data_IF_138799065867
#
_entry.id   IF_138799065867
#
_cell.length_a   1.000
_cell.length_b   1.000
_cell.length_c   1.000
_cell.angle_alpha   90.00
_cell.angle_beta   90.00
_cell.angle_gamma   90.00
#
_symmetry.space_group_name_H-M   'P 1'
#
loop_
_entity.id
_entity.type
_entity.pdbx_description
1 polymer ?
#
# COMPACT_ATOMS: atom_id res chain seq x y z
N UNK A 1 -13.52 -8.30 -2.75
CA UNK A 1 -13.73 -8.08 -0.90
C UNK A 1 -12.05 -8.13 -0.75
N UNK A 2 -11.63 -7.22 -0.12
CA UNK A 2 -10.55 -7.58 0.11
C UNK A 2 -10.05 -7.82 1.56
N UNK A 3 -8.99 -8.04 1.69
CA UNK A 3 -9.13 -8.84 3.54
C UNK A 3 -8.74 -7.26 4.46
N UNK A 4 -8.18 -6.22 3.89
CA UNK A 4 -7.94 -5.31 4.84
C UNK A 4 -9.17 -3.94 4.86
N UNK A 5 -9.13 -3.56 5.78
CA UNK A 5 -9.90 -2.66 5.68
C UNK A 5 -10.32 -1.26 4.99
N UNK A 6 -8.55 -0.87 4.58
CA UNK A 6 -8.86 0.20 3.69
C UNK A 6 -7.06 0.07 3.41
N UNK A 7 -7.05 0.80 2.35
CA UNK A 7 -5.86 1.12 1.47
C UNK A 7 -4.78 1.85 2.80
N UNK A 8 -3.53 1.39 2.65
CA UNK A 8 -2.88 1.22 3.58
C UNK A 8 -2.99 0.64 4.97
N UNK A 9 -3.86 -0.06 5.36
CA UNK A 9 -3.93 -0.99 6.45
C UNK A 9 -4.00 -2.36 6.26
N UNK A 10 -3.37 -3.17 5.97
CA UNK A 10 -3.29 -4.20 5.36
C UNK A 10 -3.93 -4.88 5.89
N UNK A 11 -2.91 -5.14 7.54
CA UNK A 11 -3.39 -5.53 8.26
C UNK A 11 -3.56 -5.58 9.41
N UNK A 12 -4.62 -4.95 10.41
CA UNK A 12 -4.92 -4.51 11.40
C UNK A 12 -3.99 -4.90 12.94
N UNK A 13 -3.85 -3.47 13.51
CA UNK A 13 -3.10 -4.05 15.17
C UNK A 13 -4.75 -4.29 15.85
N UNK A 14 -4.36 -5.78 15.99
CA UNK A 14 -5.91 -5.98 16.78
C UNK A 14 -5.18 -7.33 17.96
N UNK A 15 -5.66 -6.55 19.05
CA UNK A 15 -5.46 -7.30 20.48
C UNK A 15 -5.79 -9.39 20.33
N UNK A 16 -6.18 -9.60 19.61
CA UNK A 16 -6.27 -11.30 19.53
C UNK A 16 -6.50 -11.31 17.93
N UNK A 17 -6.01 -12.43 17.39
CA UNK A 17 -5.76 -13.39 15.83
C UNK A 17 -7.23 -13.42 15.96
N UNK A 18 -7.90 -13.51 16.70
CA UNK A 18 -9.68 -13.92 16.35
C UNK A 18 -10.62 -12.75 16.58
N UNK A 19 -9.80 -11.55 16.71
CA UNK A 19 -10.64 -10.21 16.35
C UNK A 19 -11.17 -9.86 15.07
N UNK A 20 -12.39 -9.21 14.96
CA UNK A 20 -12.83 -9.30 13.59
C UNK A 20 -12.92 -7.89 13.31
N UNK A 21 -12.67 -7.33 11.46
CA UNK A 21 -12.90 -6.25 11.12
C UNK A 21 -13.55 -6.28 9.80
N UNK A 22 -14.21 -4.87 9.63
CA UNK A 22 -14.33 -5.05 8.29
C UNK A 22 -14.07 -4.97 7.11
N UNK A 23 -13.85 -5.91 6.20
CA UNK A 23 -13.50 -6.52 5.25
C UNK A 23 -13.30 -4.91 4.09
N UNK A 24 -12.86 -4.52 3.54
CA UNK A 24 -12.88 -3.50 2.17
C UNK A 24 -13.81 -3.88 1.12
N UNK A 25 -14.66 -3.49 0.46
CA UNK A 25 -15.77 -4.18 -0.14
C UNK A 25 -16.31 -2.80 -1.47
N UNK A 26 -15.94 -3.02 -2.56
CA UNK A 26 -16.40 -1.72 -3.57
C UNK A 26 -17.63 -1.68 -3.32
N UNK A 27 -18.07 -0.75 -3.62
CA UNK A 27 -19.53 -0.42 -3.67
C UNK A 27 -20.58 -1.00 -4.06
N UNK A 28 -21.46 -1.67 -3.77
CA UNK A 28 -22.47 -2.95 -4.31
C UNK A 28 -22.07 -4.35 -3.97
N UNK A 29 -20.51 -4.29 -3.80
CA UNK A 29 -20.31 -5.84 -3.36
C UNK A 29 -20.42 -6.12 -2.33
N UNK A 30 -20.49 -7.01 -1.95
CA UNK A 30 -20.75 -8.39 0.03
C UNK A 30 -20.05 -9.67 -0.21
N UNK A 31 -18.85 -9.77 0.23
CA UNK A 31 -18.18 -10.87 0.26
C UNK A 31 -18.36 -11.71 1.74
N UNK A 32 -19.41 -12.75 1.80
CA UNK A 32 -19.69 -13.34 3.08
C UNK A 32 -20.50 -12.08 3.82
N UNK A 33 -20.22 -12.51 5.12
CA UNK A 33 -20.41 -11.44 5.98
C UNK A 33 -19.92 -10.16 5.84
N UNK A 34 -19.03 -9.99 5.45
CA UNK A 34 -18.30 -9.04 5.19
C UNK A 34 -17.33 -8.54 6.21
N UNK A 35 -16.89 -9.49 6.87
CA UNK A 35 -15.70 -9.29 8.14
C UNK A 35 -14.42 -10.69 7.96
N UNK A 36 -13.57 -10.30 8.38
CA UNK A 36 -12.36 -11.00 8.72
C UNK A 36 -11.81 -10.97 10.16
N UNK A 37 -10.80 -11.93 10.32
CA UNK A 37 -9.50 -12.18 11.24
C UNK A 37 -8.76 -12.52 10.83
N UNK A 38 -7.43 -12.39 11.70
CA UNK A 38 -5.76 -12.66 11.14
C UNK A 38 -6.07 -14.30 11.08
N UNK A 39 -6.92 -15.29 12.02
CA UNK A 39 -7.05 -16.61 12.07
C UNK A 39 -8.04 -16.87 10.82
N UNK A 40 -8.77 -16.50 10.12
CA UNK A 40 -9.23 -16.87 9.33
C UNK A 40 -8.89 -16.14 7.79
N UNK A 41 -7.90 -15.17 8.08
CA UNK A 41 -7.19 -15.32 6.75
C UNK A 41 -5.89 -16.70 6.55
N UNK A 42 -5.47 -16.41 7.67
CA UNK A 42 -4.43 -17.69 7.92
C UNK A 42 -5.06 -19.09 7.52
N UNK A 43 -5.95 -19.71 7.91
CA UNK A 43 -6.90 -20.37 7.92
C UNK A 43 -6.86 -20.91 6.29
N UNK A 44 -7.20 -19.87 5.71
CA UNK A 44 -7.90 -20.06 4.28
C UNK A 44 -6.18 -19.76 3.87
N UNK A 45 -5.55 -19.59 3.96
CA UNK A 45 -3.76 -19.82 3.43
C UNK A 45 -2.98 -20.48 3.48
N UNK A 46 -3.51 -21.48 4.41
CA UNK A 46 -2.86 -22.79 4.68
C UNK A 46 -3.98 -23.90 4.44
N UNK A 47 -5.15 -23.68 4.10
CA UNK A 47 -5.99 -24.29 3.44
C UNK A 47 -5.09 -24.82 1.94
N UNK A 48 -4.83 -23.30 1.01
CA UNK A 48 -4.58 -22.97 -0.40
C UNK A 48 -3.37 -23.70 -0.53
N UNK A 49 -2.78 -23.35 0.57
CA UNK A 49 -0.92 -23.88 0.81
C UNK A 49 -1.13 -26.01 0.45
N UNK A 50 -1.92 -26.05 1.20
CA UNK A 50 -2.30 -27.67 1.53
C UNK A 50 -2.72 -28.22 0.20
N UNK A 51 -3.30 -27.18 -0.70
CA UNK A 51 -3.39 -27.85 -2.54
C UNK A 51 -2.58 -27.67 -3.36
N UNK A 52 -1.25 -26.91 -2.60
CA UNK A 52 -0.37 -26.90 -3.75
C UNK A 52 -0.24 -25.17 -3.93
N UNK A 53 -1.08 -24.28 -3.90
CA UNK A 53 -1.42 -23.09 -4.61
C UNK A 53 -0.73 -22.24 -3.21
N UNK A 54 0.06 -21.07 -4.08
CA UNK A 54 0.78 -20.48 -3.07
C UNK A 54 -0.30 -18.60 -3.04
N UNK A 55 -0.42 -18.18 -1.60
CA UNK A 55 -1.05 -16.96 -1.81
C UNK A 55 -0.72 -16.00 -1.45
N UNK A 56 -0.73 -14.74 -2.17
CA UNK A 56 0.31 -13.82 -2.36
C UNK A 56 -0.70 -12.65 -1.20
N UNK A 57 -0.79 -11.92 -0.30
CA UNK A 57 -1.20 -10.61 0.30
C UNK A 57 -1.10 -9.29 -0.52
N UNK A 58 -2.22 -8.85 -0.77
CA UNK A 58 -2.31 -7.30 -1.24
C UNK A 58 -1.78 -6.26 -0.15
N UNK A 59 -0.94 -5.30 -1.41
CA UNK A 59 -0.38 -4.49 -0.87
C UNK A 59 -0.29 -3.11 -1.57
N UNK A 60 0.07 -2.19 -0.69
CA UNK A 60 0.10 -0.45 -1.87
C UNK A 60 1.06 -0.17 -0.95
N UNK A 61 2.13 0.96 -1.57
CA UNK A 61 3.22 1.86 -1.09
C UNK A 61 3.44 3.77 -0.86
N UNK A 62 1.85 3.58 -1.90
CA UNK A 62 1.52 4.99 -2.35
C UNK A 62 0.23 5.60 -1.93
N UNK A 63 -0.58 4.69 -1.49
CA UNK A 63 -2.37 5.21 -1.09
C UNK A 63 -2.52 5.16 0.38
N UNK A 64 -3.28 5.77 0.64
CA UNK A 64 -3.86 5.39 1.93
C UNK A 64 -5.56 5.61 2.36
N UNK A 65 -6.13 4.93 3.00
CA UNK A 65 -7.81 5.28 3.82
C UNK A 65 -8.58 4.38 2.51
N UNK A 66 -9.58 4.96 2.32
CA UNK A 66 -11.06 5.23 1.79
C UNK A 66 -12.01 5.78 1.87
N UNK A 67 -12.24 6.83 0.93
CA UNK A 67 -13.33 7.84 1.18
C UNK A 67 -13.36 8.73 2.03
N UNK A 68 -11.71 9.02 2.24
CA UNK A 68 -11.51 10.11 2.63
C UNK A 68 -12.01 11.71 2.12
N UNK A 69 -12.25 12.13 3.42
CA UNK A 69 -13.08 13.88 3.18
C UNK A 69 -12.30 14.79 2.79
N UNK A 70 -12.63 16.25 2.15
CA UNK A 70 -11.71 17.13 2.27
C UNK A 70 -12.99 18.23 2.30
N UNK A 71 -13.01 19.38 3.21
CA UNK A 71 -12.43 19.42 4.27
C UNK A 71 -11.98 18.23 5.80
N UNK A 72 -10.99 18.31 6.20
CA UNK A 72 -10.92 17.14 7.22
C UNK A 72 -12.12 17.43 8.39
N UNK A 73 -12.77 16.27 8.25
CA UNK A 73 -13.92 16.02 9.55
C UNK A 73 -13.71 15.82 10.54
N UNK A 74 -14.31 16.10 11.75
CA UNK A 74 -14.10 15.74 12.90
C UNK A 74 -13.98 14.41 13.49
N UNK A 75 -12.92 14.17 14.49
CA UNK A 75 -12.28 12.51 14.82
C UNK A 75 -13.83 11.55 15.17
N UNK A 76 -13.42 10.34 14.85
CA UNK A 76 -14.67 9.62 15.40
C UNK A 76 -14.05 8.70 16.31
N UNK A 77 -13.23 8.58 16.42
CA UNK A 77 -12.16 7.40 17.45
C UNK A 77 -12.05 8.06 19.09
N UNK A 78 -12.45 7.55 19.84
CA UNK A 78 -12.12 8.11 21.22
C UNK A 78 -10.93 8.26 21.98
N UNK A 79 -10.00 6.95 21.50
CA UNK A 79 -8.64 7.02 21.61
C UNK A 79 -7.68 6.74 20.37
N UNK A 80 -6.39 6.40 20.69
CA UNK A 80 -5.76 6.69 19.39
C UNK A 80 -5.18 5.09 19.11
N UNK A 81 -5.75 4.06 20.01
CA UNK A 81 -5.89 3.06 19.45
C UNK A 81 -7.03 2.65 18.80
N UNK A 82 -7.79 3.05 18.95
CA UNK A 82 -8.89 3.36 17.76
C UNK A 82 -9.04 3.83 16.46
N UNK A 83 -7.86 4.59 16.24
CA UNK A 83 -7.80 5.40 15.16
C UNK A 83 -7.56 4.30 13.41
N UNK A 84 -7.16 3.53 13.77
CA UNK A 84 -7.11 2.47 12.88
C UNK A 84 -8.42 1.90 12.21
N UNK A 85 -9.40 2.20 12.85
CA UNK A 85 -10.49 1.78 12.61
C UNK A 85 -11.69 2.46 11.65
N UNK A 86 -11.20 3.75 11.20
CA UNK A 86 -11.71 4.84 10.73
C UNK A 86 -10.46 5.45 9.49
N UNK A 87 -10.76 5.57 8.02
CA UNK A 87 -9.80 5.69 7.65
C UNK A 87 -9.60 7.74 7.59
N UNK A 88 -10.58 8.08 7.99
CA UNK A 88 -10.23 9.92 7.98
C UNK A 88 -9.28 9.99 9.08
N UNK A 89 -9.81 8.93 10.18
CA UNK A 89 -8.99 9.26 11.69
C UNK A 89 -7.63 8.67 11.27
N UNK A 90 -7.16 7.72 10.79
CA UNK A 90 -6.21 6.93 10.17
C UNK A 90 -5.24 7.90 9.49
N UNK A 91 -5.72 8.82 8.45
CA UNK A 91 -4.97 9.43 7.54
C UNK A 91 -4.54 10.85 8.12
N UNK A 92 -5.78 11.40 8.94
CA UNK A 92 -5.38 12.88 9.41
C UNK A 92 -5.43 13.33 11.09
N UNK A 93 -5.15 12.18 11.72
CA UNK A 93 -5.30 11.94 12.97
C UNK A 93 -4.49 10.74 13.55
N UNK A 94 -3.38 10.49 12.41
CA UNK A 94 -2.04 10.26 12.85
C UNK A 94 -1.34 10.95 12.26
N UNK A 95 0.01 10.26 12.36
CA UNK A 95 1.35 11.29 11.49
C UNK A 95 1.05 10.74 9.76
N UNK A 96 0.72 9.49 9.65
CA UNK A 96 0.26 9.95 8.08
C UNK A 96 0.01 11.13 7.54
N UNK A 97 -0.86 12.31 7.72
CA UNK A 97 -0.88 13.23 7.27
C UNK A 97 0.13 14.12 6.78
N UNK A 98 1.64 13.71 7.66
CA UNK A 98 2.62 14.80 6.84
C UNK A 98 3.31 13.90 5.82
N UNK A 99 2.64 12.62 5.26
CA UNK A 99 3.04 11.91 3.75
C UNK A 99 2.00 12.30 2.79
N UNK A 100 1.11 13.31 3.20
CA UNK A 100 0.01 13.56 1.78
C UNK A 100 0.92 14.09 0.60
N UNK A 101 0.73 13.56 -0.30
CA UNK A 101 0.84 14.78 -1.55
C UNK A 101 -0.46 15.23 -1.69
N UNK A 102 -0.04 16.73 -1.99
CA UNK A 102 -1.47 17.35 -2.25
C UNK A 102 -1.05 17.77 -3.53
N UNK A 103 -2.89 18.13 -3.88
CA UNK A 103 -3.30 18.94 -5.15
C UNK A 103 -2.97 20.55 -5.06
N UNK A 104 -2.46 20.83 -6.04
CA UNK A 104 -2.01 22.47 -6.18
C UNK A 104 -3.06 23.41 -6.30
N UNK A 105 -4.16 22.89 -7.45
CA UNK A 105 -5.11 23.49 -8.15
C UNK A 105 -6.00 24.06 -6.79
N UNK A 106 -6.38 23.84 -5.25
CA UNK A 106 -7.16 24.11 -4.89
C UNK A 106 -6.70 24.75 -3.47
N UNK A 107 -6.03 25.88 -3.50
CA UNK A 107 -5.17 26.68 -2.57
C UNK A 107 -4.07 25.99 -1.60
N UNK A 108 -3.71 24.66 -1.98
CA UNK A 108 -2.50 24.07 -2.08
C UNK A 108 -2.57 22.93 -0.70
N UNK A 109 -3.84 23.09 -0.26
CA UNK A 109 -3.95 22.15 1.16
C UNK A 109 -5.11 20.66 0.98
N UNK A 110 -5.50 20.58 -0.06
CA UNK A 110 -6.35 19.62 -0.03
C UNK A 110 -5.11 18.26 -0.61
N UNK A 111 -5.88 17.15 -0.14
CA UNK A 111 -5.05 15.55 -0.96
C UNK A 111 -5.18 15.55 -2.04
N UNK A 112 -4.20 14.92 -2.50
CA UNK A 112 -4.03 14.24 -3.84
C UNK A 112 -5.03 13.03 -3.84
N UNK A 113 -6.12 13.06 -4.53
CA UNK A 113 -6.82 11.49 -4.48
C UNK A 113 -6.06 11.08 -5.99
N UNK A 114 -6.04 9.39 -5.68
CA UNK A 114 -5.37 8.51 -6.51
C UNK A 114 -6.67 7.92 -7.70
N UNK A 115 -8.01 8.44 -7.17
CA UNK A 115 -8.77 8.27 -8.31
C UNK A 115 -9.64 6.60 -7.55
N UNK A 116 -8.84 5.63 -6.88
CA UNK A 116 -9.06 4.43 -6.44
C UNK A 116 -10.08 4.57 -5.25
N UNK A 117 -11.38 4.31 -5.62
CA UNK A 117 -12.42 4.86 -4.14
C UNK A 117 -12.24 5.66 -2.94
N UNK A 118 -12.12 6.69 -3.24
CA UNK A 118 -11.29 8.28 -2.31
C UNK A 118 -10.14 7.60 -1.42
N UNK A 119 -9.23 6.81 -1.76
CA UNK A 119 -7.81 7.17 -1.57
C UNK A 119 -7.32 8.07 -1.85
N UNK A 120 -6.21 8.96 -1.13
CA UNK A 120 -5.36 9.41 -1.45
C UNK A 120 -3.82 9.24 -1.36
N UNK A 121 -2.93 10.19 -2.23
CA UNK A 121 -1.59 9.96 -2.41
C UNK A 121 -0.59 10.21 -1.15
N UNK A 122 -0.05 9.01 -0.64
CA UNK A 122 1.02 9.75 0.37
C UNK A 122 2.59 8.81 -0.16
N UNK A 123 3.29 9.90 0.59
CA UNK A 123 4.43 9.34 0.47
C UNK A 123 5.02 8.19 1.35
N UNK A 124 5.71 7.25 0.58
CA UNK A 124 6.14 6.44 1.18
C UNK A 124 7.43 6.25 2.20
N UNK A 125 8.45 7.41 2.02
CA UNK A 125 9.39 7.93 2.20
C UNK A 125 9.19 9.10 3.59
N UNK A 126 8.05 9.17 3.83
CA UNK A 126 8.05 9.98 4.43
C UNK A 126 8.09 9.08 6.50
N UNK A 127 9.04 9.47 7.31
CA UNK A 127 9.10 8.16 8.39
C UNK A 127 8.22 7.40 9.23
N UNK A 128 6.87 8.06 8.99
CA UNK A 128 6.02 7.77 9.88
C UNK A 128 5.43 6.41 9.01
N UNK A 129 5.05 7.03 8.21
CA UNK A 129 4.19 5.80 6.62
C UNK A 129 5.09 5.14 6.44
N UNK A 130 6.28 5.23 6.24
CA UNK A 130 7.42 4.33 6.11
C UNK A 130 7.39 3.23 6.42
N UNK A 131 7.63 3.49 8.23
CA UNK A 131 7.82 2.69 9.30
C UNK A 131 6.09 2.20 9.83
N UNK A 132 5.44 2.69 9.03
CA UNK A 132 4.07 2.10 9.65
C UNK A 132 4.22 1.11 8.06
N UNK A 133 4.50 0.92 6.78
CA UNK A 133 4.25 -0.30 5.94
C UNK A 133 4.87 -1.17 6.23
N UNK A 134 6.60 -0.72 7.19
CA UNK A 134 7.07 -1.92 7.54
C UNK A 134 6.19 -2.76 8.84
N UNK A 135 5.90 -2.29 9.20
CA UNK A 135 5.21 -2.70 10.81
C UNK A 135 4.39 -3.79 10.22
N UNK A 136 3.70 -2.97 9.05
CA UNK A 136 2.25 -3.97 8.40
C UNK A 136 2.81 -5.18 7.92
N UNK A 137 3.91 -5.32 6.92
CA UNK A 137 4.72 -6.07 6.54
C UNK A 137 5.64 -6.90 7.57
N UNK A 138 5.98 -6.41 8.47
CA UNK A 138 6.51 -7.66 9.84
C UNK A 138 5.02 -8.44 10.61
N UNK A 139 3.68 -7.94 9.92
CA UNK A 139 2.68 -8.08 10.98
C UNK A 139 2.38 -9.78 9.97
N UNK A 140 2.42 -9.24 8.60
CA UNK A 140 2.13 -10.62 7.58
C UNK A 140 2.86 -11.84 7.41
N UNK A 141 4.17 -11.16 8.03
CA UNK A 141 5.11 -12.19 8.21
C UNK A 141 4.84 -13.29 9.12
N UNK A 142 4.67 -12.74 10.30
CA UNK A 142 4.21 -12.98 12.18
C UNK A 142 2.84 -13.71 11.64
N UNK A 143 1.78 -13.49 11.44
CA UNK A 143 1.02 -13.61 11.49
C UNK A 143 -0.08 -14.33 10.04
N UNK A 144 0.29 -14.42 9.30
CA UNK A 144 0.62 -15.11 8.20
C UNK A 144 1.45 -15.94 7.50
N UNK A 145 1.86 -17.00 8.51
CA UNK A 145 3.01 -17.65 7.74
C UNK A 145 3.21 -18.86 6.55
N UNK A 146 1.45 -19.06 6.21
CA UNK A 146 1.35 -19.61 5.22
C UNK A 146 1.51 -18.81 4.19
N UNK A 147 1.30 -17.42 4.13
CA UNK A 147 1.54 -16.43 3.24
C UNK A 147 2.96 -16.41 2.26
N UNK A 148 2.86 -16.83 1.15
CA UNK A 148 3.86 -16.90 0.26
C UNK A 148 4.69 -15.39 -0.02
N UNK A 149 3.92 -14.30 0.37
CA UNK A 149 4.53 -12.77 0.14
C UNK A 149 3.76 -11.90 0.12
N UNK A 150 3.88 -10.93 -0.84
CA UNK A 150 3.03 -9.57 -1.02
C UNK A 150 3.13 -9.60 -2.67
N UNK A 151 1.73 -8.58 -3.12
CA UNK A 151 1.54 -8.22 -4.24
C UNK A 151 1.10 -6.83 -4.00
N UNK A 152 2.21 -6.06 -4.09
CA UNK A 152 2.16 -4.06 -4.18
C UNK A 152 1.63 -3.70 -5.45
N UNK A 153 0.56 -2.87 -5.09
CA UNK A 153 -0.01 -2.56 -6.26
C UNK A 153 0.22 -0.83 -6.77
N UNK A 154 -0.19 -0.68 -8.04
CA UNK A 154 0.16 0.62 -8.75
C UNK A 154 1.73 1.42 -8.03
N UNK A 155 2.17 1.36 -8.67
CA UNK A 155 3.47 2.31 -8.70
C UNK A 155 3.64 3.55 -9.61
N UNK A 156 2.61 3.48 -10.28
CA UNK A 156 2.19 4.83 -11.13
C UNK A 156 2.81 6.26 -10.63
N UNK A 157 2.14 6.06 -9.13
CA UNK A 157 2.34 7.71 -8.65
C UNK A 157 4.06 7.89 -8.19
N UNK A 158 4.67 7.18 -8.00
CA UNK A 158 5.92 7.13 -8.19
C UNK A 158 6.84 8.25 -9.10
N UNK A 159 5.92 8.69 -10.35
CA UNK A 159 6.36 9.83 -11.34
C UNK A 159 5.63 11.07 -10.40
N UNK A 160 5.61 10.83 -9.16
CA UNK A 160 4.95 11.99 -8.66
C UNK A 160 6.11 12.87 -7.34
N UNK A 161 6.02 13.80 -7.17
CA UNK A 161 6.67 14.86 -5.78
C UNK A 161 5.97 15.36 -4.79
N UNK A 162 6.62 14.73 -3.79
CA UNK A 162 5.84 15.46 -2.45
C UNK A 162 6.76 16.81 -2.34
N UNK A 163 6.16 17.56 -2.13
CA UNK A 163 6.25 19.03 -2.11
C UNK A 163 6.75 19.61 -0.71
N UNK A 164 5.89 18.35 0.33
CA UNK A 164 6.40 19.37 2.15
C UNK A 164 7.53 18.39 2.02
N UNK A 165 7.73 17.33 1.23
CA UNK A 165 9.22 16.76 1.69
C UNK A 165 10.16 17.31 0.81
N UNK A 166 11.57 16.80 1.77
CA UNK A 166 12.98 17.39 1.02
C UNK A 166 13.90 15.79 1.11
N UNK A 167 14.90 15.16 -0.53
CA UNK A 167 15.37 14.22 0.17
C UNK A 167 16.90 14.92 -0.43
N UNK A 168 16.81 16.24 -0.33
CA UNK A 168 18.32 16.69 -0.27
C UNK A 168 18.49 17.40 -2.38
N UNK A 169 18.05 16.33 -2.93
CA UNK A 169 18.60 16.59 -4.66
C UNK A 169 17.32 16.54 -5.44
N UNK A 170 15.88 16.30 -4.94
CA UNK A 170 14.38 16.90 -6.02
C UNK A 170 14.35 18.05 -5.67
N UNK A 171 14.19 18.87 -6.93
CA UNK A 171 13.72 19.99 -7.24
C UNK A 171 12.04 20.17 -7.79
N UNK A 172 11.41 20.90 -7.59
CA UNK A 172 10.49 20.94 -8.33
C UNK A 172 9.47 22.52 -8.06
N UNK A 173 9.05 22.94 -9.08
CA UNK A 173 9.02 24.84 -9.03
C UNK A 173 10.24 25.21 -8.64
N UNK A 174 11.19 25.03 -8.57
CA UNK A 174 12.10 26.01 -7.70
C UNK A 174 12.31 26.03 -6.42
N UNK A 175 11.89 24.66 -5.34
CA UNK A 175 11.47 24.16 -4.27
C UNK A 175 12.20 23.10 -4.24
N UNK A 176 12.92 22.84 -2.60
CA UNK A 176 13.09 21.74 -2.48
C UNK A 176 11.79 20.55 -2.70
N UNK A 177 11.84 19.23 -2.68
CA UNK A 177 10.75 18.99 -2.67
C UNK A 177 11.56 16.81 -2.40
N UNK A 178 10.49 15.96 -2.24
CA UNK A 178 11.28 14.73 -2.26
C UNK A 178 10.22 13.98 -3.51
N UNK A 179 11.26 13.31 -4.43
CA UNK A 179 10.69 12.42 -5.39
C UNK A 179 9.83 11.10 -4.75
N UNK A 180 8.72 10.51 -5.29
CA UNK A 180 8.43 9.29 -4.82
C UNK A 180 9.38 8.57 -5.39
N UNK A 181 9.60 8.69 -6.33
CA UNK A 181 11.09 7.19 -6.52
C UNK A 181 11.96 6.90 -5.39
N UNK A 182 12.21 7.88 -5.20
CA UNK A 182 13.62 7.68 -4.18
C UNK A 182 13.17 7.57 -3.00
N UNK A 183 11.94 7.84 -2.60
CA UNK A 183 10.88 7.11 -1.47
C UNK A 183 10.56 5.83 -1.55
N UNK A 184 10.53 5.53 -2.87
CA UNK A 184 10.43 4.15 -2.80
C UNK A 184 11.70 3.31 -2.82
N UNK A 185 13.02 3.50 -3.15
CA UNK A 185 13.72 3.10 -3.29
C UNK A 185 14.44 2.89 -1.76
N UNK A 186 14.11 4.25 -1.08
CA UNK A 186 14.41 4.08 0.41
C UNK A 186 13.62 2.35 1.06
N UNK A 187 12.15 2.93 0.85
CA UNK A 187 11.33 2.00 1.36
C UNK A 187 11.96 0.52 0.93
N UNK A 188 11.73 0.24 0.10
CA UNK A 188 12.27 -0.99 -0.57
C UNK A 188 13.91 -1.77 -0.14
N UNK A 189 14.72 -0.86 -0.04
CA UNK A 189 16.16 -1.37 1.23
C UNK A 189 15.80 -1.40 2.11
N UNK A 190 15.37 -1.94 2.93
CA UNK A 190 14.23 -2.31 4.47
C UNK A 190 13.39 -3.67 3.98
N UNK A 191 12.16 -3.14 3.31
CA UNK A 191 11.08 -4.01 2.92
C UNK A 191 11.85 -5.26 2.36
N UNK A 192 12.29 -5.04 0.71
CA UNK A 192 12.75 -6.03 0.18
C UNK A 192 13.59 -7.40 1.21
N UNK A 193 14.67 -6.99 2.11
CA UNK A 193 15.55 -7.80 2.82
C UNK A 193 14.73 -8.27 3.63
N UNK A 194 14.09 -7.36 4.92
CA UNK A 194 12.35 -8.20 5.24
C UNK A 194 11.91 -8.75 4.78
N UNK A 195 11.45 -9.10 3.69
CA UNK A 195 10.64 -10.05 3.23
C UNK A 195 11.33 -11.21 2.85
N UNK A 196 12.64 -10.71 1.61
CA UNK A 196 13.55 -11.93 1.83
C UNK A 196 13.90 -13.05 2.55
N UNK A 197 14.27 -12.60 3.63
CA UNK A 197 14.85 -13.24 4.31
C UNK A 197 14.16 -14.21 5.83
N UNK A 198 12.87 -13.68 5.25
CA UNK A 198 11.59 -14.85 5.89
C UNK A 198 10.81 -15.50 4.66
N UNK A 199 11.48 -15.52 3.49
CA UNK A 199 10.80 -16.46 2.46
C UNK A 199 9.80 -16.17 1.87
N UNK A 200 9.79 -14.60 1.71
CA UNK A 200 8.42 -14.12 0.84
C UNK A 200 9.14 -13.34 -0.04
N UNK A 201 8.03 -13.21 -1.20
CA UNK A 201 8.25 -12.94 -2.74
C UNK A 201 7.34 -11.32 -2.57
N UNK A 202 8.09 -10.74 -2.74
CA UNK A 202 7.49 -9.09 -3.40
C UNK A 202 7.36 -9.13 -4.93
N UNK A 203 6.05 -9.35 -5.23
CA UNK A 203 5.12 -8.77 -6.36
C UNK A 203 4.92 -7.29 -7.09
N UNK A 204 4.54 -6.88 -8.02
CA UNK A 204 4.20 -5.47 -7.87
C UNK A 204 3.67 -5.38 -9.33
N UNK A 205 2.39 -4.71 -9.39
CA UNK A 205 2.37 -4.06 -10.32
C UNK A 205 2.66 -2.56 -10.94
N UNK A 206 3.45 -2.63 -11.66
CA UNK A 206 4.62 -1.91 -12.26
C UNK A 206 4.61 -0.63 -12.49
N UNK A 207 3.13 -0.54 -13.82
CA UNK A 207 2.71 1.19 -14.25
C UNK A 207 3.90 1.90 -14.56
N UNK A 208 4.73 1.87 -14.00
CA UNK A 208 6.06 2.81 -14.15
C UNK A 208 7.42 1.74 -14.21
N UNK A 209 7.48 1.20 -16.19
CA UNK A 209 8.46 0.82 -16.03
C UNK A 209 9.63 0.74 -16.16
N UNK A 210 10.14 0.65 -14.97
CA UNK A 210 11.29 1.49 -14.68
C UNK A 210 12.87 0.32 -14.25
N UNK A 211 13.73 0.34 -14.45
CA UNK A 211 15.02 -0.78 -14.34
C UNK A 211 14.82 -0.54 -12.47
N UNK A 212 15.23 0.42 -12.54
CA UNK A 212 15.51 1.24 -10.91
C UNK A 212 14.80 0.84 -9.94
N UNK A 213 13.12 0.89 -10.69
CA UNK A 213 12.22 0.23 -9.89
C UNK A 213 12.28 -1.03 -9.03
N UNK A 214 12.80 -1.76 -9.60
CA UNK A 214 12.63 -3.19 -9.51
C UNK A 214 13.90 -3.95 -8.64
N UNK A 215 14.52 -2.98 -8.02
CA UNK A 215 15.04 -3.96 -7.34
C UNK A 215 14.48 -4.51 -6.14
N UNK A 216 14.64 -5.54 -5.44
CA UNK A 216 13.78 -5.96 -4.67
C UNK A 216 12.59 -6.97 -4.52
N UNK A 217 12.01 -6.59 -6.39
CA UNK A 217 10.88 -7.18 -7.14
C UNK A 217 11.42 -8.52 -6.93
N UNK A 218 10.75 -10.00 -7.02
CA UNK A 218 10.69 -11.09 -7.56
C UNK A 218 10.00 -11.55 -8.84
N UNK A 219 8.61 -10.56 -8.95
CA UNK A 219 7.64 -10.33 -10.03
C UNK A 219 7.13 -9.58 -10.72
N UNK A 220 6.31 -9.24 -11.88
CA UNK A 220 5.74 -8.32 -12.54
C UNK A 220 4.43 -8.45 -12.74
N UNK A 221 3.40 -8.23 -12.44
CA UNK A 221 1.71 -8.29 -12.96
C UNK A 221 1.52 -7.01 -13.80
N UNK A 222 0.80 -7.32 -14.44
CA UNK A 222 0.20 -6.10 -15.43
C UNK A 222 -1.39 -6.22 -15.06
N UNK A 223 -1.96 -4.99 -14.64
CA UNK A 223 -3.33 -4.55 -15.13
C UNK A 223 -3.57 -3.86 -16.24
N UNK A 224 -3.90 -3.97 -16.97
CA UNK A 224 -4.06 -3.30 -18.59
C UNK A 224 -5.70 -2.81 -18.38
N UNK A 225 -6.78 -2.50 -17.53
CA UNK A 225 -7.90 -1.87 -17.06
C UNK A 225 -8.78 -2.13 -18.72
N UNK A 226 -9.03 -1.08 -18.98
CA UNK A 226 -9.65 -0.68 -20.47
C UNK A 226 -8.78 -0.75 -21.40
N UNK A 227 -7.17 -0.93 -21.19
CA UNK A 227 -6.49 -0.56 -22.30
C UNK A 227 -5.49 -1.87 -23.13
N UNK A 228 -6.52 -2.59 -23.64
CA UNK A 228 -5.85 -3.73 -24.12
C UNK A 228 -4.61 -3.91 -25.13
N UNK A 229 -3.72 -2.44 -25.47
CA UNK A 229 -2.63 -2.86 -25.98
C UNK A 229 -1.38 -2.94 -24.91
N UNK A 230 -1.58 -2.69 -23.59
CA UNK A 230 -1.27 -2.54 -22.34
C UNK A 230 -0.85 -4.24 -22.13
N UNK A 231 -1.33 -5.31 -22.62
CA UNK A 231 -1.37 -6.78 -22.48
C UNK A 231 -0.10 -7.24 -23.15
N UNK A 232 1.15 -7.26 -22.33
CA UNK A 232 2.12 -7.25 -22.09
C UNK A 232 3.27 -6.56 -21.68
N UNK A 233 2.82 -4.87 -21.16
CA UNK A 233 3.36 -4.14 -21.38
C UNK A 233 5.08 -4.22 -20.80
N UNK A 234 5.20 -4.72 -19.59
CA UNK A 234 6.01 -5.20 -19.04
C UNK A 234 6.99 -6.56 -19.29
N UNK A 235 6.51 -7.73 -20.35
CA UNK A 235 7.47 -8.20 -20.65
C UNK A 235 8.75 -8.49 -21.13
N UNK A 236 9.16 -7.27 -21.78
CA UNK A 236 10.03 -7.30 -21.64
C UNK A 236 11.33 -6.56 -20.78
N UNK A 237 11.01 -6.32 -19.60
CA UNK A 237 11.38 -5.90 -18.30
C UNK A 237 12.20 -6.74 -17.58
N UNK A 238 11.91 -8.18 -17.79
CA UNK A 238 12.12 -9.55 -17.14
C UNK A 238 13.17 -10.25 -18.14
N UNK A 239 13.50 -9.91 -19.49
CA UNK A 239 14.45 -10.71 -20.60
C UNK A 239 15.82 -10.70 -20.07
N UNK A 240 16.37 -11.86 -19.44
CA UNK A 240 17.72 -11.92 -19.35
C UNK A 240 18.20 -13.11 -20.36
N UNK A 241 19.06 -12.32 -21.58
CA UNK A 241 19.72 -13.36 -22.16
C UNK A 241 20.74 -14.07 -21.54
N UNK A 242 21.01 -15.27 -21.80
CA UNK A 242 21.22 -16.15 -21.54
C UNK A 242 22.84 -16.11 -22.34
#
# INVERSE_FOLDING_TARGET
GFDFPYMGMFLPEVDSKTERWERFHQNGVKVGDGYTSVKEIEDYMGKMKSYGFNVLCYFNATEAGNHILYPIPPRVAKDDKGLWRNPNDFVYYTNVKNALVKDRSDNGDSPLYSNWEGCVVVDPGEPFYEKHLLEQAQRHIEYLPSSAGICIDRLDWLRTYNLNGNDGISWKNNTPSRSMLLSWQDLMNDLGPLMHKNGKVIFANVLYSRIDVMKHIDAIYDEYGHLPYSLNRSALLSLRKH
#
